data_IF_846888158786
#
_entry.id   IF_846888158786
#
_cell.length_a   1.000
_cell.length_b   1.000
_cell.length_c   1.000
_cell.angle_alpha   90.00
_cell.angle_beta   90.00
_cell.angle_gamma   90.00
#
_symmetry.space_group_name_H-M   'P 1'
#
loop_
_entity.id
_entity.type
_entity.pdbx_description
1 polymer ?
#
# COMPACT_ATOMS: atom_id res chain seq x y z
N UNK A 1 17.78 14.69 18.40
CA UNK A 1 17.16 14.82 17.91
C UNK A 1 15.85 13.22 17.25
N UNK A 2 14.72 14.32 17.75
CA UNK A 2 13.58 13.15 18.17
C UNK A 2 13.03 13.35 16.59
N UNK A 3 13.58 12.28 15.23
CA UNK A 3 12.82 12.15 14.14
C UNK A 3 11.53 11.48 13.95
N UNK A 4 10.48 12.23 13.78
CA UNK A 4 9.70 12.07 13.21
C UNK A 4 8.84 10.79 13.35
N UNK A 5 8.42 10.52 14.35
CA UNK A 5 6.81 9.31 14.52
C UNK A 5 5.30 9.76 13.50
N UNK A 6 5.53 11.34 13.20
CA UNK A 6 4.23 11.41 12.83
C UNK A 6 3.56 11.48 11.26
N UNK A 7 5.10 11.19 10.55
CA UNK A 7 4.84 10.69 9.01
C UNK A 7 4.19 9.91 9.03
N UNK A 8 4.52 8.51 9.40
CA UNK A 8 4.03 7.13 9.56
C UNK A 8 2.51 6.90 9.59
N UNK A 9 2.02 7.44 11.00
CA UNK A 9 0.53 7.60 11.08
C UNK A 9 -0.36 8.59 9.70
N UNK A 10 0.16 9.18 9.52
CA UNK A 10 -0.72 10.25 8.09
C UNK A 10 -0.35 9.58 6.95
N UNK A 11 0.90 8.51 7.08
CA UNK A 11 0.56 7.74 5.73
C UNK A 11 -0.26 6.49 5.62
N UNK A 12 -0.21 6.02 7.08
CA UNK A 12 -1.16 4.36 6.71
C UNK A 12 -2.50 5.07 6.80
N UNK A 13 -2.76 5.83 7.85
CA UNK A 13 -4.34 6.36 7.64
C UNK A 13 -4.98 7.05 6.23
N UNK A 14 -3.94 7.94 5.44
CA UNK A 14 -3.92 8.33 3.43
C UNK A 14 -4.10 6.84 3.13
N UNK A 15 -3.21 6.02 3.08
CA UNK A 15 -3.30 5.07 2.25
C UNK A 15 -4.75 3.78 2.43
N UNK A 16 -5.12 3.64 3.82
CA UNK A 16 -6.32 2.93 4.18
C UNK A 16 -7.33 3.65 3.68
N UNK A 17 -7.84 4.88 3.06
CA UNK A 17 -8.93 5.52 3.05
C UNK A 17 -9.26 5.30 1.41
N UNK A 18 -7.81 5.43 0.93
CA UNK A 18 -8.00 4.89 -0.55
C UNK A 18 -7.70 3.66 -1.08
N UNK A 19 -7.22 2.54 -0.51
CA UNK A 19 -7.57 1.02 -0.47
C UNK A 19 -8.81 1.16 -0.87
N UNK A 20 -9.93 1.35 0.39
CA UNK A 20 -11.15 1.37 -0.02
C UNK A 20 -12.37 1.62 -1.25
N UNK A 21 -11.24 2.85 -2.01
CA UNK A 21 -11.79 3.14 -3.35
C UNK A 21 -12.28 2.83 -4.41
N UNK A 22 -13.24 1.82 -4.69
CA UNK A 22 -13.52 1.26 -5.87
C UNK A 22 -13.04 1.98 -7.27
N UNK A 23 -12.41 1.12 -7.80
CA UNK A 23 -12.08 1.72 -9.34
C UNK A 23 -10.65 2.86 -9.33
N UNK A 24 -10.02 2.71 -8.46
CA UNK A 24 -8.87 3.43 -8.04
C UNK A 24 -8.08 2.15 -8.25
N UNK A 25 -6.32 2.51 -9.52
CA UNK A 25 -5.41 1.61 -9.49
C UNK A 25 -4.47 2.18 -8.65
N UNK A 26 -3.76 1.21 -7.76
CA UNK A 26 -2.75 1.49 -6.72
C UNK A 26 -1.80 1.20 -7.35
N UNK A 27 -0.17 1.39 -7.31
CA UNK A 27 1.13 0.70 -7.67
C UNK A 27 1.65 0.86 -6.38
N UNK A 28 2.23 0.10 -5.94
CA UNK A 28 3.20 0.26 -4.43
C UNK A 28 4.58 0.14 -4.83
N UNK A 29 5.59 1.29 -5.00
CA UNK A 29 6.51 1.10 -4.95
C UNK A 29 7.63 0.85 -3.93
N UNK A 30 8.52 -0.55 -3.81
CA UNK A 30 9.05 -1.22 -3.02
C UNK A 30 10.46 -0.30 -2.41
N UNK A 31 11.39 -0.35 -1.45
CA UNK A 31 12.37 0.14 -1.10
C UNK A 31 13.44 -0.40 -2.23
N UNK A 32 13.23 -1.79 -2.89
CA UNK A 32 14.18 -2.08 -3.42
C UNK A 32 13.47 -1.61 -5.17
N UNK A 33 13.00 -1.09 -5.46
CA UNK A 33 12.45 -0.74 -6.66
C UNK A 33 11.65 -1.68 -7.24
N UNK A 34 10.85 -2.67 -6.55
CA UNK A 34 9.87 -3.52 -7.02
C UNK A 34 8.64 -3.15 -6.82
N UNK A 35 7.54 -2.96 -8.27
CA UNK A 35 6.35 -2.22 -8.21
C UNK A 35 5.46 -3.42 -8.19
N UNK A 36 4.47 -3.05 -7.21
CA UNK A 36 2.96 -4.22 -7.30
C UNK A 36 2.01 -3.70 -6.82
N UNK A 37 1.23 -4.09 -8.23
CA UNK A 37 -0.01 -3.76 -8.74
C UNK A 37 -0.81 -4.10 -7.53
N UNK A 38 -1.38 -3.56 -6.59
CA UNK A 38 -2.74 -3.93 -5.63
C UNK A 38 -3.92 -4.09 -6.16
N UNK A 39 -4.28 -5.71 -6.65
CA UNK A 39 -5.33 -6.07 -6.94
C UNK A 39 -6.69 -5.82 -6.24
N UNK A 40 -7.90 -6.05 -6.43
CA UNK A 40 -9.48 -5.66 -5.87
C UNK A 40 -9.12 -6.94 -4.92
N UNK A 41 -9.73 -6.27 -3.57
CA UNK A 41 -9.90 -6.88 -2.23
C UNK A 41 -8.43 -6.96 -1.26
N UNK A 42 -8.17 -5.24 -1.37
CA UNK A 42 -6.98 -5.23 -0.68
C UNK A 42 -7.16 -4.20 0.74
N UNK A 43 -6.27 -4.21 1.77
CA UNK A 43 -6.68 -3.44 2.87
C UNK A 43 -5.02 -3.94 3.94
N UNK A 44 -5.39 -2.91 4.68
CA UNK A 44 -4.17 -2.86 6.13
C UNK A 44 -4.35 -3.89 7.39
N UNK A 45 -4.01 -5.17 7.33
CA UNK A 45 -3.49 -5.44 8.58
C UNK A 45 -2.10 -5.48 9.59
N UNK A 46 -2.15 -5.15 10.39
CA UNK A 46 -1.11 -5.38 11.32
C UNK A 46 0.25 -4.60 10.49
N UNK A 47 0.19 -3.32 10.16
CA UNK A 47 0.88 -2.63 9.77
C UNK A 47 1.57 -3.45 7.85
N UNK A 48 0.85 -4.18 7.34
CA UNK A 48 0.95 -5.11 6.16
C UNK A 48 -0.34 -4.71 4.86
N UNK A 49 0.10 -4.41 4.14
CA UNK A 49 -0.77 -4.38 2.92
C UNK A 49 -1.13 -5.92 2.51
N UNK A 50 -1.84 -6.46 2.59
CA UNK A 50 -3.05 -7.80 2.47
C UNK A 50 -3.55 -7.33 0.77
N UNK A 51 -3.47 -8.41 -0.14
CA UNK A 51 -3.51 -7.58 -1.35
C UNK A 51 -3.65 -9.41 -2.16
N UNK A 52 -4.01 -9.57 -3.32
CA UNK A 52 -3.85 -10.73 -4.08
C UNK A 52 -3.07 -10.48 -5.22
N UNK A 53 -2.37 -11.13 -5.82
CA UNK A 53 -1.71 -11.19 -7.37
C UNK A 53 -2.69 -11.66 -8.39
N UNK A 54 -2.00 -11.09 -9.82
CA UNK A 54 -2.88 -11.93 -10.84
C UNK A 54 -3.12 -13.34 -10.96
N UNK A 55 -2.59 -14.19 -10.15
CA UNK A 55 -2.31 -15.63 -9.84
C UNK A 55 -3.37 -15.86 -8.93
N UNK A 56 -3.91 -14.93 -8.35
CA UNK A 56 -4.84 -15.02 -7.15
C UNK A 56 -4.23 -15.61 -5.75
N UNK A 57 -3.04 -15.55 -5.63
CA UNK A 57 -2.26 -15.68 -4.45
C UNK A 57 -2.06 -14.59 -3.86
N UNK A 58 -2.42 -14.96 -2.33
CA UNK A 58 -2.25 -13.65 -1.03
C UNK A 58 -0.76 -13.28 -1.32
N UNK A 59 -0.71 -11.51 -0.82
CA UNK A 59 0.38 -11.41 -1.07
C UNK A 59 0.27 -10.57 0.12
N UNK A 60 1.21 -10.23 1.32
CA UNK A 60 1.56 -9.34 2.03
C UNK A 60 2.74 -8.37 2.01
N UNK A 61 2.46 -7.14 1.92
CA UNK A 61 3.47 -6.07 1.72
C UNK A 61 3.75 -5.47 3.16
N UNK A 62 4.79 -5.64 4.19
CA UNK A 62 5.00 -4.61 4.65
C UNK A 62 5.11 -2.84 4.53
N UNK A 63 4.17 -2.25 5.49
CA UNK A 63 4.38 -0.39 5.14
C UNK A 63 5.85 -0.17 5.26
N UNK A 64 6.70 -0.39 6.11
CA UNK A 64 7.96 -0.19 6.35
C UNK A 64 8.70 -0.53 4.91
N UNK A 65 8.59 -1.41 4.07
CA UNK A 65 9.16 -1.50 2.46
C UNK A 65 8.80 -0.44 1.51
N UNK A 66 7.56 -0.05 1.77
CA UNK A 66 6.78 0.71 0.98
C UNK A 66 7.70 2.43 0.95
N UNK A 67 8.15 2.56 -0.38
CA UNK A 67 8.60 4.14 -0.67
C UNK A 67 8.19 4.69 -1.14
N UNK A 68 6.94 4.32 -1.85
CA UNK A 68 6.21 5.39 -2.51
C UNK A 68 4.79 4.56 -3.10
N UNK A 69 3.37 5.69 -3.06
CA UNK A 69 2.62 4.38 -3.88
C UNK A 69 1.80 6.00 -4.97
N UNK A 70 1.39 5.11 -6.45
CA UNK A 70 0.88 5.69 -7.17
C UNK A 70 -0.25 5.39 -7.53
N UNK A 71 -1.01 6.57 -7.74
CA UNK A 71 -2.55 6.10 -7.93
C UNK A 71 -3.26 6.94 -9.20
N UNK A 72 -3.89 6.05 -9.95
CA UNK A 72 -4.45 5.98 -11.17
C UNK A 72 -6.10 6.18 -10.75
N UNK A 73 -6.75 7.26 -11.62
CA UNK A 73 -8.64 7.12 -11.69
C UNK A 73 -8.65 7.33 -13.24
N UNK A 74 -9.60 5.46 -13.07
CA UNK A 74 -9.66 5.42 -14.43
C UNK A 74 -11.10 5.74 -14.96
#
# INVERSE_FOLDING_TARGET
MKETRVKSKSFRDMLEKYLEIKGLDIIVVLNDGTEVELYKNREIINDMIITMDGSNKRQSIPLSEVKSVDMFAA
#
